data_IF_210035498708
#
_entry.id   IF_210035498708
#
_cell.length_a   1.000
_cell.length_b   1.000
_cell.length_c   1.000
_cell.angle_alpha   90.00
_cell.angle_beta   90.00
_cell.angle_gamma   90.00
#
_symmetry.space_group_name_H-M   'P 1'
#
loop_
_entity.id
_entity.type
_entity.pdbx_description
1 polymer ?
#
# COMPACT_ATOMS: atom_id res chain seq x y z
N UNK A 1 -26.70 -22.44 37.43
CA UNK A 1 -27.16 -21.26 38.23
C UNK A 1 -25.69 -20.35 38.43
N UNK A 2 -25.10 -19.81 37.49
CA UNK A 2 -24.30 -18.77 37.83
C UNK A 2 -24.40 -17.47 37.49
N UNK A 3 -24.50 -16.50 38.37
CA UNK A 3 -25.69 -15.18 37.99
C UNK A 3 -25.00 -14.10 37.31
N UNK A 4 -24.88 -14.17 36.02
CA UNK A 4 -24.56 -12.88 35.13
C UNK A 4 -24.82 -11.68 36.01
N UNK A 5 -23.30 -11.75 36.17
CA UNK A 5 -23.10 -9.86 36.66
C UNK A 5 -22.92 -9.31 35.46
N UNK A 6 -24.46 -8.68 35.01
CA UNK A 6 -24.52 -7.40 34.44
C UNK A 6 -23.39 -6.57 34.98
N UNK A 7 -22.37 -6.36 33.87
CA UNK A 7 -21.62 -4.92 34.79
C UNK A 7 -21.93 -3.73 34.22
N UNK A 8 -22.89 -3.36 35.37
CA UNK A 8 -23.30 -1.87 35.77
C UNK A 8 -22.35 -0.82 35.21
N UNK A 9 -23.42 0.01 34.41
CA UNK A 9 -22.19 0.76 34.06
C UNK A 9 -22.24 1.73 34.97
N UNK A 10 -20.60 2.06 34.86
CA UNK A 10 -19.64 2.37 35.92
C UNK A 10 -19.80 3.83 34.94
N UNK A 11 -21.23 5.11 35.65
CA UNK A 11 -21.30 6.31 35.03
C UNK A 11 -20.39 6.88 34.75
N UNK A 12 -20.10 7.47 33.52
CA UNK A 12 -18.98 8.10 33.03
C UNK A 12 -19.24 9.67 33.59
N UNK A 13 -18.39 10.00 34.89
CA UNK A 13 -18.31 11.17 35.19
C UNK A 13 -17.70 11.54 34.08
N UNK A 14 -18.44 12.42 33.08
CA UNK A 14 -17.69 13.31 32.47
C UNK A 14 -17.18 14.12 33.09
N UNK A 15 -15.93 14.67 33.33
CA UNK A 15 -15.35 15.86 33.92
C UNK A 15 -15.71 17.12 33.11
N UNK A 16 -16.72 18.13 33.56
CA UNK A 16 -17.10 18.94 33.31
C UNK A 16 -16.20 19.90 32.94
N UNK A 17 -16.25 20.33 31.87
CA UNK A 17 -15.23 21.43 31.61
C UNK A 17 -14.92 22.51 31.68
N UNK A 18 -13.92 22.69 32.78
CA UNK A 18 -13.21 23.26 33.81
C UNK A 18 -12.10 23.93 33.17
N UNK A 19 -11.35 23.57 31.99
CA UNK A 19 -9.89 23.73 31.70
C UNK A 19 -9.48 24.46 31.95
N UNK A 20 -10.45 26.20 31.89
CA UNK A 20 -9.72 27.63 32.21
C UNK A 20 -9.17 27.68 33.38
N UNK A 21 -7.63 27.43 33.85
CA UNK A 21 -7.00 27.53 35.01
C UNK A 21 -5.80 26.35 35.61
N UNK A 22 -5.76 25.58 34.56
CA UNK A 22 -4.66 24.41 34.87
C UNK A 22 -3.26 24.65 34.47
N UNK A 23 -1.85 24.61 35.03
CA UNK A 23 -0.98 25.03 35.12
C UNK A 23 -0.36 23.72 33.83
N UNK A 24 0.25 24.09 33.17
CA UNK A 24 1.23 22.52 32.17
C UNK A 24 1.57 21.57 33.11
N UNK A 25 2.41 22.02 34.29
CA UNK A 25 2.62 20.63 35.68
C UNK A 25 1.09 19.94 35.65
N UNK A 26 0.10 20.52 35.89
CA UNK A 26 -1.15 19.57 36.42
C UNK A 26 -1.79 18.86 35.29
N UNK A 27 -1.63 19.57 33.77
CA UNK A 27 -1.95 19.03 32.48
C UNK A 27 -1.52 17.36 32.43
N UNK A 28 0.20 17.59 32.82
CA UNK A 28 1.21 16.73 32.72
C UNK A 28 0.73 15.50 33.80
N UNK A 29 0.49 15.69 35.01
CA UNK A 29 0.34 15.27 35.72
C UNK A 29 -1.11 14.15 35.75
N UNK A 30 -2.11 14.81 35.02
CA UNK A 30 -3.82 14.31 35.04
C UNK A 30 -3.20 13.49 34.20
N UNK A 31 -2.73 13.71 32.67
CA UNK A 31 -2.68 13.21 31.73
C UNK A 31 -1.57 11.43 31.86
N UNK A 32 -0.66 11.70 32.73
CA UNK A 32 -0.23 10.65 33.38
C UNK A 32 -0.63 9.81 34.29
N UNK A 33 -2.15 10.20 35.15
CA UNK A 33 -2.67 9.28 35.33
C UNK A 33 -3.72 8.48 34.87
N UNK A 34 -4.21 9.49 34.20
CA UNK A 34 -5.32 8.76 33.10
C UNK A 34 -4.81 7.66 32.13
N UNK A 35 -3.19 7.97 31.80
CA UNK A 35 -2.65 6.82 31.20
C UNK A 35 -2.33 5.73 31.78
N UNK A 36 -2.10 5.83 33.35
CA UNK A 36 -2.09 4.66 33.62
C UNK A 36 -3.62 3.97 34.29
N UNK A 37 -4.68 4.93 33.76
CA UNK A 37 -5.87 4.09 34.14
C UNK A 37 -6.26 3.36 33.06
N UNK A 38 -5.73 3.82 31.61
CA UNK A 38 -6.57 3.50 30.66
C UNK A 38 -5.65 2.03 30.59
N UNK A 39 -4.26 1.90 30.82
CA UNK A 39 -3.39 0.85 30.96
C UNK A 39 -4.37 -0.24 32.52
N UNK A 40 -4.15 0.41 32.90
CA UNK A 40 -5.12 -0.82 34.04
C UNK A 40 -6.42 -1.19 33.38
N UNK A 41 -7.18 -0.97 32.70
CA UNK A 41 -8.35 -1.08 32.36
C UNK A 41 -8.18 -2.08 30.91
N UNK A 42 -7.07 -1.70 30.62
CA UNK A 42 -6.85 -2.56 29.16
C UNK A 42 -6.15 -3.90 30.12
N UNK A 43 -5.28 -4.27 30.64
CA UNK A 43 -5.02 -5.11 31.34
C UNK A 43 -5.59 -6.30 32.23
N UNK A 44 -7.41 -5.48 33.10
CA UNK A 44 -8.68 -5.99 33.48
C UNK A 44 -9.37 -6.67 31.76
N UNK A 45 -9.42 -5.96 30.90
CA UNK A 45 -9.87 -6.58 30.01
C UNK A 45 -9.36 -7.53 29.53
N UNK A 46 -8.25 -7.74 29.09
CA UNK A 46 -7.17 -8.98 28.50
C UNK A 46 -7.32 -9.82 29.33
N UNK A 47 -7.74 -9.51 31.31
CA UNK A 47 -7.33 -10.85 31.87
C UNK A 47 -8.82 -11.76 31.55
N UNK A 48 -10.04 -10.55 31.20
CA UNK A 48 -11.14 -11.21 31.67
C UNK A 48 -11.60 -11.93 29.93
N UNK A 49 -11.05 -11.25 29.15
CA UNK A 49 -10.70 -11.99 27.60
C UNK A 49 -10.17 -13.63 27.61
N UNK A 50 -9.56 -13.55 28.42
CA UNK A 50 -8.61 -14.84 28.68
C UNK A 50 -9.38 -15.63 29.56
N UNK A 51 -10.24 -15.18 30.09
CA UNK A 51 -11.00 -15.73 31.63
C UNK A 51 -12.25 -16.62 30.56
N UNK A 52 -13.04 -15.93 29.49
CA UNK A 52 -14.06 -16.25 28.48
C UNK A 52 -12.86 -17.60 27.91
N UNK A 53 -11.87 -17.56 27.51
CA UNK A 53 -10.93 -18.47 26.40
C UNK A 53 -11.23 -19.59 27.09
N UNK A 54 -11.30 -19.85 28.74
CA UNK A 54 -10.50 -20.43 29.50
C UNK A 54 -11.62 -21.67 29.97
N UNK A 55 -12.72 -20.41 30.14
CA UNK A 55 -13.73 -21.11 29.89
C UNK A 55 -14.82 -21.86 28.91
N UNK A 56 -14.62 -21.46 28.04
CA UNK A 56 -15.16 -21.97 26.73
C UNK A 56 -13.83 -23.48 26.28
N UNK A 57 -12.90 -23.74 26.64
CA UNK A 57 -11.84 -24.57 26.71
C UNK A 57 -12.49 -25.71 27.26
N UNK A 58 -13.04 -25.64 28.80
CA UNK A 58 -13.10 -26.79 29.71
C UNK A 58 -14.84 -27.38 29.22
N UNK A 59 -15.10 -26.65 28.50
CA UNK A 59 -17.02 -27.46 27.86
C UNK A 59 -16.51 -28.46 26.76
N UNK A 60 -16.74 -29.79 27.77
CA UNK A 60 -16.53 -31.11 27.28
C UNK A 60 -17.42 -31.21 25.78
N UNK A 61 -17.50 -30.77 24.69
CA UNK A 61 -18.89 -30.84 23.85
C UNK A 61 -19.48 -31.86 23.35
N UNK A 62 -18.89 -33.53 23.84
CA UNK A 62 -19.33 -34.42 23.43
C UNK A 62 -20.47 -35.11 24.65
N UNK A 63 -20.01 -34.37 26.03
CA UNK A 63 -20.99 -34.86 27.50
C UNK A 63 -22.21 -33.65 27.55
N UNK A 64 -21.72 -32.14 27.78
CA UNK A 64 -21.91 -30.73 27.81
C UNK A 64 -23.15 -31.16 27.17
N UNK A 65 -24.48 -29.77 28.52
CA UNK A 65 -25.99 -30.12 27.75
C UNK A 65 -25.68 -29.23 26.56
N UNK A 66 -26.84 -29.04 25.07
CA UNK A 66 -26.97 -28.00 24.57
C UNK A 66 -26.46 -26.49 24.76
N UNK A 67 -27.94 -26.30 26.01
CA UNK A 67 -27.95 -24.88 26.55
C UNK A 67 -26.05 -24.17 26.36
N UNK A 68 -25.41 -25.34 27.45
CA UNK A 68 -23.83 -25.21 27.86
C UNK A 68 -23.25 -24.52 26.59
N UNK A 69 -23.33 -25.57 25.57
CA UNK A 69 -22.57 -25.33 24.32
C UNK A 69 -22.99 -24.15 23.44
N UNK A 70 -23.97 -23.87 23.59
CA UNK A 70 -24.89 -22.63 23.10
C UNK A 70 -24.61 -21.41 23.68
N UNK A 71 -24.38 -20.96 25.33
CA UNK A 71 -23.85 -19.98 25.69
C UNK A 71 -22.10 -19.74 25.36
N UNK A 72 -21.16 -21.09 25.49
CA UNK A 72 -19.95 -21.07 25.48
C UNK A 72 -19.78 -20.11 23.47
N UNK A 73 -20.40 -20.79 22.62
CA UNK A 73 -20.54 -20.21 21.23
C UNK A 73 -20.95 -18.60 21.36
N UNK A 74 -21.58 -18.51 22.25
CA UNK A 74 -22.18 -17.16 22.07
C UNK A 74 -21.12 -15.86 22.86
N UNK A 75 -20.78 -16.31 24.13
CA UNK A 75 -19.22 -15.91 24.41
C UNK A 75 -18.49 -15.94 23.76
N UNK A 76 -17.69 -16.19 22.99
CA UNK A 76 -16.99 -16.78 22.26
C UNK A 76 -16.96 -15.71 20.73
N UNK A 77 -18.20 -15.40 20.56
CA UNK A 77 -18.61 -15.29 19.36
C UNK A 77 -18.82 -13.61 19.59
N UNK A 78 -19.28 -13.10 20.80
CA UNK A 78 -18.77 -11.94 21.78
C UNK A 78 -17.23 -11.21 21.29
N UNK A 79 -16.46 -12.32 22.30
CA UNK A 79 -14.85 -12.09 22.03
C UNK A 79 -14.24 -12.10 20.88
N UNK A 80 -15.00 -12.84 19.94
CA UNK A 80 -13.89 -12.79 18.36
C UNK A 80 -14.48 -11.19 17.75
N UNK A 81 -15.76 -10.79 17.84
CA UNK A 81 -16.03 -9.40 17.63
C UNK A 81 -15.25 -8.48 18.39
N UNK A 82 -14.69 -8.36 19.92
CA UNK A 82 -13.97 -7.42 20.83
C UNK A 82 -12.48 -8.29 20.11
N UNK A 83 -12.12 -9.19 19.85
CA UNK A 83 -10.88 -9.18 18.87
C UNK A 83 -10.59 -8.54 17.97
N UNK A 84 -11.55 -8.89 16.89
CA UNK A 84 -11.26 -7.98 15.55
C UNK A 84 -11.41 -6.39 15.46
N UNK A 85 -12.22 -5.57 16.40
CA UNK A 85 -11.95 -4.82 16.84
C UNK A 85 -10.55 -4.25 17.21
N UNK A 86 -10.29 -4.82 18.37
CA UNK A 86 -9.10 -4.28 19.03
C UNK A 86 -8.13 -4.44 17.60
N UNK A 87 -7.52 -5.56 16.71
CA UNK A 87 -6.75 -5.88 15.82
C UNK A 87 -7.27 -4.79 14.75
N UNK A 88 -8.29 -4.10 14.56
CA UNK A 88 -8.35 -2.94 13.90
C UNK A 88 -7.56 -1.89 14.07
N UNK A 89 -8.25 -1.58 15.09
CA UNK A 89 -7.44 -0.36 16.23
C UNK A 89 -5.75 -0.69 16.06
N UNK A 90 -5.28 -1.94 16.80
CA UNK A 90 -3.56 -1.67 16.53
C UNK A 90 -3.72 -1.92 15.29
N UNK A 91 -3.86 -2.19 14.35
CA UNK A 91 -3.70 -1.87 12.50
C UNK A 91 -3.41 -0.48 11.84
N UNK A 92 -4.68 0.20 12.58
CA UNK A 92 -5.02 1.49 12.18
C UNK A 92 -3.67 2.37 12.92
N UNK A 93 -3.23 2.34 14.38
CA UNK A 93 -2.21 2.39 14.85
C UNK A 93 -0.99 2.30 14.35
N UNK A 94 -0.60 1.51 14.02
CA UNK A 94 0.84 1.03 13.06
C UNK A 94 0.84 1.48 11.41
N UNK A 95 -0.51 1.63 11.14
CA UNK A 95 -0.40 2.47 9.74
C UNK A 95 0.12 4.17 10.26
N UNK A 96 -0.27 4.92 11.27
CA UNK A 96 -0.41 6.01 11.55
C UNK A 96 1.33 6.25 11.89
N UNK A 97 1.86 4.84 12.49
CA UNK A 97 3.47 5.11 12.86
C UNK A 97 3.75 4.98 11.40
N UNK A 98 3.85 3.98 10.81
CA UNK A 98 4.51 3.64 9.59
C UNK A 98 4.34 5.19 8.50
N UNK A 99 3.59 6.03 8.52
CA UNK A 99 3.32 7.70 7.76
C UNK A 99 4.33 8.24 8.72
N UNK A 100 4.36 7.79 10.24
CA UNK A 100 5.15 8.86 10.85
C UNK A 100 6.74 8.84 10.57
N UNK A 101 7.35 7.53 10.50
CA UNK A 101 8.70 7.03 10.11
C UNK A 101 8.62 8.18 8.67
N UNK A 102 7.79 7.80 7.54
CA UNK A 102 8.15 7.84 6.54
C UNK A 102 8.36 10.29 6.72
N UNK A 103 7.73 10.22 7.03
CA UNK A 103 7.50 11.89 7.26
C UNK A 103 8.43 12.48 7.94
N UNK A 104 9.29 11.69 8.81
CA UNK A 104 10.43 11.49 9.76
C UNK A 104 11.86 11.27 8.41
N UNK A 105 11.78 10.69 7.57
CA UNK A 105 12.73 10.29 6.99
C UNK A 105 12.87 11.51 5.72
N UNK A 106 11.65 11.70 5.18
CA UNK A 106 11.52 13.13 4.34
C UNK A 106 12.44 14.21 5.06
N UNK A 107 12.04 14.69 6.14
CA UNK A 107 12.65 15.60 6.78
C UNK A 107 14.35 15.61 7.05
N UNK A 108 14.38 14.59 6.95
CA UNK A 108 16.18 14.01 7.62
C UNK A 108 16.87 14.11 5.94
N UNK A 109 15.73 13.56 4.85
CA UNK A 109 16.88 13.86 3.23
C UNK A 109 16.69 15.45 3.47
N UNK A 110 15.77 16.38 3.32
CA UNK A 110 15.42 17.63 2.86
C UNK A 110 16.59 18.33 3.98
N UNK A 111 16.58 18.12 5.50
CA UNK A 111 17.89 18.34 5.54
C UNK A 111 19.38 18.22 5.36
N UNK A 112 19.20 17.45 4.94
CA UNK A 112 20.68 16.62 3.96
C UNK A 112 20.72 17.32 3.02
N UNK A 113 19.65 17.85 1.73
CA UNK A 113 19.79 18.36 0.93
C UNK A 113 20.19 20.25 1.24
N UNK A 114 19.68 20.39 2.29
CA UNK A 114 19.99 21.82 2.78
C UNK A 114 21.51 21.89 3.44
N UNK A 115 22.09 20.70 3.97
CA UNK A 115 23.64 20.96 4.44
C UNK A 115 24.43 20.52 3.22
N UNK A 116 24.09 20.12 2.67
CA UNK A 116 25.02 19.57 1.24
C UNK A 116 24.97 21.54 0.52
N UNK A 117 24.04 21.25 0.37
CA UNK A 117 24.06 22.74 -0.51
C UNK A 117 24.72 24.07 0.24
N UNK A 118 24.83 24.08 1.53
CA UNK A 118 25.14 25.09 2.41
C UNK A 118 26.50 24.51 2.45
N UNK A 119 26.87 23.49 2.59
CA UNK A 119 28.40 23.20 2.57
C UNK A 119 29.01 23.61 1.25
N UNK A 120 28.24 23.26 0.14
CA UNK A 120 28.61 23.81 -1.34
C UNK A 120 29.08 25.47 -1.22
N UNK A 121 28.33 26.10 -0.62
CA UNK A 121 28.13 27.67 -0.54
C UNK A 121 29.37 27.86 0.57
N UNK A 122 29.55 27.60 1.32
CA UNK A 122 30.58 27.62 2.52
C UNK A 122 32.15 27.28 1.51
N UNK A 123 32.33 26.67 0.74
CA UNK A 123 33.36 25.86 0.14
C UNK A 123 33.74 26.79 -0.87
N UNK A 124 32.72 27.31 -1.40
CA UNK A 124 32.69 28.21 -2.71
C UNK A 124 33.37 29.81 -2.44
N UNK A 125 32.78 30.30 -1.42
CA UNK A 125 32.84 31.65 -0.42
C UNK A 125 34.13 31.85 0.32
N UNK A 126 34.56 30.53 0.63
CA UNK A 126 35.92 29.86 1.40
C UNK A 126 37.22 30.27 0.05
N UNK A 127 36.84 29.54 -1.29
CA UNK A 127 37.66 29.44 -2.24
C UNK A 127 37.57 30.83 -3.26
N UNK A 128 36.80 31.49 -3.19
CA UNK A 128 36.16 33.04 -3.87
C UNK A 128 37.04 33.67 -2.91
N UNK A 129 37.17 33.97 -1.35
CA UNK A 129 38.07 34.54 -0.50
C UNK A 129 39.34 34.24 -0.92
N UNK A 130 40.01 33.19 -0.70
CA UNK A 130 41.35 32.61 -1.00
C UNK A 130 41.85 33.22 -2.52
N UNK A 131 41.31 33.14 -3.53
CA UNK A 131 41.59 33.46 -5.16
C UNK A 131 41.45 34.49 -4.83
N UNK A 132 40.60 35.52 -4.38
CA UNK A 132 40.54 36.74 -4.27
C UNK A 132 41.63 37.25 -3.22
N UNK A 133 41.87 37.15 -2.49
CA UNK A 133 43.17 37.45 -1.71
C UNK A 133 44.49 36.79 -2.37
N UNK A 134 44.60 36.04 -2.82
CA UNK A 134 45.65 35.27 -4.06
C UNK A 134 45.98 36.67 -5.10
N UNK A 135 44.93 37.04 -5.67
CA UNK A 135 44.73 38.27 -6.65
C UNK A 135 45.10 39.38 -6.19
N UNK A 136 45.12 39.87 -4.46
CA UNK A 136 44.84 41.33 -3.98
C UNK A 136 45.35 41.47 -2.79
N UNK A 137 45.99 40.56 -1.86
CA UNK A 137 46.37 40.82 -0.65
C UNK A 137 47.90 39.55 -0.14
N UNK A 138 49.03 40.13 -0.91
CA UNK A 138 50.07 40.76 -0.15
C UNK A 138 49.78 42.17 0.64
N UNK A 139 49.70 41.56 1.70
CA UNK A 139 49.82 43.30 2.88
C UNK A 139 50.52 44.31 2.67
N UNK A 140 50.28 45.47 2.68
CA UNK A 140 51.44 46.25 2.72
C UNK A 140 51.70 47.18 1.09
N UNK A 141 51.41 45.81 -0.13
CA UNK A 141 51.97 45.95 -1.20
C UNK A 141 50.60 46.51 -2.26
N UNK A 142 49.51 46.30 -1.60
CA UNK A 142 48.11 46.66 -1.92
C UNK A 142 48.59 48.37 -2.94
N UNK A 143 48.81 49.23 -2.18
CA UNK A 143 49.26 50.36 -2.60
C UNK A 143 50.10 50.19 -3.44
N UNK A 144 51.30 49.80 -3.31
CA UNK A 144 52.57 49.82 -4.26
C UNK A 144 51.94 49.00 -5.51
N UNK A 145 50.50 48.10 -5.77
CA UNK A 145 50.75 47.17 -7.22
C UNK A 145 49.61 48.29 -7.32
N UNK A 146 48.27 48.57 -6.91
CA UNK A 146 47.12 49.31 -7.15
C UNK A 146 47.34 50.57 -8.06
N UNK A 147 48.57 51.60 -7.03
CA UNK A 147 48.55 52.83 -7.47
C UNK A 147 47.28 53.76 -6.89
N UNK A 148 46.11 53.21 -6.31
CA UNK A 148 45.21 53.89 -5.98
C UNK A 148 44.60 53.40 -4.68
N UNK A 149 44.84 54.53 -3.87
CA UNK A 149 44.14 54.58 -2.18
C UNK A 149 42.44 54.46 -2.28
N UNK A 150 41.75 54.57 -3.64
CA UNK A 150 40.25 54.23 -3.70
C UNK A 150 39.85 52.74 -4.21
N UNK A 151 40.74 52.00 -4.71
CA UNK A 151 40.79 50.97 -5.22
C UNK A 151 41.31 49.67 -4.11
N UNK A 152 42.23 50.40 -3.18
CA UNK A 152 42.90 49.56 -1.82
C UNK A 152 41.52 49.37 -1.00
N UNK A 153 40.54 50.85 -0.80
CA UNK A 153 39.72 50.91 0.10
C UNK A 153 38.27 50.28 -0.08
N UNK A 154 38.32 49.79 -1.63
CA UNK A 154 37.20 49.33 -2.04
C UNK A 154 37.49 47.33 -2.17
N UNK A 155 38.42 46.93 -2.29
CA UNK A 155 38.89 45.52 -1.94
C UNK A 155 38.76 45.22 -0.07
N UNK A 156 38.98 46.35 0.86
CA UNK A 156 39.13 45.79 2.06
C UNK A 156 37.57 45.69 2.58
N UNK A 157 36.54 46.54 1.96
CA UNK A 157 35.28 46.39 2.10
C UNK A 157 34.57 45.13 1.46
N UNK A 158 35.11 45.12 0.36
CA UNK A 158 34.37 43.86 -0.59
C UNK A 158 35.24 42.50 0.39
N UNK A 159 36.58 42.51 1.05
CA UNK A 159 37.28 41.15 1.97
C UNK A 159 35.78 41.42 3.30
N UNK A 160 35.67 42.45 3.77
CA UNK A 160 34.84 42.56 4.74
C UNK A 160 33.49 41.86 5.04
N UNK A 161 32.41 42.38 3.67
CA UNK A 161 31.75 41.59 3.37
C UNK A 161 31.74 40.33 2.75
N UNK A 162 32.70 39.77 2.27
CA UNK A 162 32.78 38.26 1.94
C UNK A 162 33.27 37.45 3.67
N UNK A 163 33.68 37.71 4.06
CA UNK A 163 33.89 37.12 5.42
C UNK A 163 32.55 37.43 6.48
N UNK A 164 31.87 38.53 6.54
CA UNK A 164 30.52 38.81 7.07
C UNK A 164 29.38 37.33 6.23
N UNK A 165 29.72 37.10 4.98
CA UNK A 165 28.92 36.06 4.76
C UNK A 165 29.17 34.84 4.89
N UNK A 166 30.78 34.45 4.60
CA UNK A 166 30.76 33.54 5.65
C UNK A 166 30.69 33.15 6.93
N UNK A 167 30.76 34.43 8.05
CA UNK A 167 30.58 33.74 9.09
C UNK A 167 28.72 33.51 9.15
N UNK A 168 27.78 33.92 8.59
CA UNK A 168 26.67 34.18 8.71
C UNK A 168 26.17 32.35 8.10
N UNK A 169 26.80 31.87 7.01
CA UNK A 169 26.42 30.78 6.33
C UNK A 169 27.19 29.80 7.41
N UNK A 170 28.16 30.07 7.53
CA UNK A 170 28.84 28.78 8.79
C UNK A 170 27.60 28.93 9.95
N UNK A 171 27.13 29.62 10.55
CA UNK A 171 26.19 30.18 11.42
C UNK A 171 25.16 28.99 11.46
N UNK A 172 24.10 29.24 10.06
CA UNK A 172 23.47 28.71 9.53
C UNK A 172 23.56 27.20 9.46
N UNK A 173 24.63 26.43 8.70
CA UNK A 173 25.18 25.65 8.94
C UNK A 173 25.17 24.79 10.57
N UNK A 174 25.75 25.52 11.05
CA UNK A 174 25.77 24.98 13.08
C UNK A 174 24.56 24.72 13.36
N UNK A 175 23.46 25.83 13.37
CA UNK A 175 22.00 25.60 13.56
C UNK A 175 21.45 24.72 12.78
N UNK A 176 21.52 24.09 11.57
CA UNK A 176 20.89 23.16 10.88
C UNK A 176 21.80 21.56 11.18
N UNK A 177 23.09 21.52 11.41
CA UNK A 177 23.66 20.46 12.07
C UNK A 177 23.04 19.99 13.72
N UNK A 178 22.16 20.89 14.26
CA UNK A 178 21.27 20.82 15.33
C UNK A 178 20.18 20.39 14.63
N UNK A 179 19.30 20.87 14.24
CA UNK A 179 18.37 20.45 13.51
C UNK A 179 18.21 18.78 12.84
N UNK A 180 19.83 18.64 12.47
CA UNK A 180 19.18 17.42 11.75
C UNK A 180 19.67 16.77 12.77
N UNK A 181 20.70 16.53 13.83
CA UNK A 181 20.63 16.10 15.26
C UNK A 181 19.09 15.38 16.03
N UNK A 182 18.25 16.43 15.97
CA UNK A 182 16.85 16.32 16.41
C UNK A 182 16.05 15.31 15.40
N UNK A 183 15.96 16.46 14.37
CA UNK A 183 15.43 15.47 13.22
C UNK A 183 15.90 13.49 12.79
N UNK A 184 16.97 13.41 13.76
CA UNK A 184 17.57 11.95 13.58
C UNK A 184 16.86 11.23 14.55
N UNK A 185 16.71 11.91 15.91
CA UNK A 185 16.54 11.23 17.55
C UNK A 185 15.19 11.08 17.30
N UNK A 186 13.75 12.08 16.58
CA UNK A 186 12.51 11.91 16.00
C UNK A 186 12.79 10.61 15.38
N UNK A 187 13.51 10.47 13.98
CA UNK A 187 13.17 9.22 13.59
C UNK A 187 13.46 8.16 13.79
N UNK A 188 14.68 7.87 14.82
CA UNK A 188 14.88 6.66 15.97
C UNK A 188 13.84 6.45 16.54
N UNK A 189 13.48 7.51 17.29
CA UNK A 189 11.74 7.54 18.38
C UNK A 189 10.90 6.69 17.31
N UNK A 190 10.65 7.62 16.43
CA UNK A 190 9.20 7.10 15.25
C UNK A 190 9.27 5.39 14.85
N UNK A 191 10.64 5.03 15.00
CA UNK A 191 11.39 3.93 14.36
C UNK A 191 10.57 2.96 15.36
N UNK A 192 11.12 3.25 16.58
CA UNK A 192 10.72 2.47 17.91
C UNK A 192 9.58 2.15 17.84
N UNK A 193 8.60 3.20 17.72
CA UNK A 193 7.04 3.39 18.46
C UNK A 193 6.32 2.50 17.18
N UNK A 194 7.29 2.65 15.76
CA UNK A 194 6.36 1.53 14.87
C UNK A 194 6.92 0.13 14.91
N UNK A 195 7.73 0.03 15.49
CA UNK A 195 8.41 -1.84 16.15
C UNK A 195 7.22 -1.91 16.94
N UNK A 196 7.70 -1.34 18.27
CA UNK A 196 6.12 -1.64 19.43
C UNK A 196 4.95 -1.74 18.83
N UNK A 197 4.21 -0.79 18.18
CA UNK A 197 2.97 -1.23 17.38
C UNK A 197 2.42 -2.00 16.85
N UNK A 198 3.92 -2.57 15.92
CA UNK A 198 3.62 -3.66 14.94
C UNK A 198 3.52 -5.04 15.94
N UNK A 199 4.47 -5.13 16.95
CA UNK A 199 3.99 -6.15 17.49
C UNK A 199 2.90 -6.38 18.72
N UNK A 200 2.63 -5.02 18.85
CA UNK A 200 1.25 -5.11 19.40
C UNK A 200 -0.21 -5.56 18.83
N UNK A 201 0.08 -5.18 17.09
CA UNK A 201 -1.07 -5.76 16.36
C UNK A 201 -0.61 -7.11 15.91
N UNK A 202 0.54 -7.46 15.75
CA UNK A 202 1.18 -9.18 15.90
C UNK A 202 0.39 -9.81 17.03
N UNK A 203 0.64 -9.54 18.47
CA UNK A 203 -0.30 -10.13 19.46
C UNK A 203 -1.60 -10.41 19.76
N UNK A 204 -2.49 -8.75 18.47
CA UNK A 204 -3.70 -8.60 18.48
C UNK A 204 -4.51 -10.06 17.76
N UNK A 205 -3.60 -10.15 16.95
CA UNK A 205 -3.60 -10.93 15.67
C UNK A 205 -3.52 -12.33 15.99
N UNK A 206 -2.77 -12.82 16.92
CA UNK A 206 -2.37 -14.07 17.57
C UNK A 206 -3.93 -14.48 18.48
N UNK A 207 -4.15 -13.39 18.61
CA UNK A 207 -5.41 -13.83 20.23
C UNK A 207 -6.40 -13.79 19.51
N UNK A 208 -6.74 -13.24 18.52
CA UNK A 208 -8.23 -13.46 17.19
C UNK A 208 -7.65 -14.74 16.68
N UNK A 209 -6.78 -15.08 16.45
CA UNK A 209 -6.85 -16.45 15.55
C UNK A 209 -7.01 -17.41 16.60
N UNK A 210 -6.70 -17.47 18.11
CA UNK A 210 -6.86 -18.45 19.04
C UNK A 210 -8.00 -18.45 19.48
N UNK A 211 -8.96 -17.23 19.69
CA UNK A 211 -10.59 -17.06 20.08
C UNK A 211 -10.93 -17.54 18.61
N UNK A 212 -11.12 -17.61 17.33
CA UNK A 212 -11.94 -17.92 15.70
C UNK A 212 -11.57 -19.20 16.17
N UNK A 213 -10.45 -20.23 16.76
CA UNK A 213 -9.65 -21.29 16.32
C UNK A 213 -10.72 -22.45 16.80
N UNK A 214 -10.73 -21.98 18.63
CA UNK A 214 -11.58 -22.67 19.61
C UNK A 214 -12.66 -22.20 18.91
N UNK A 215 -13.54 -21.24 18.78
CA UNK A 215 -14.85 -21.39 18.48
C UNK A 215 -14.85 -22.57 17.09
N UNK A 216 -14.16 -22.57 16.10
CA UNK A 216 -14.31 -23.42 14.88
C UNK A 216 -14.45 -24.96 15.65
N UNK A 217 -13.33 -25.20 16.49
CA UNK A 217 -12.87 -26.54 17.13
C UNK A 217 -14.52 -27.17 18.43
N UNK A 218 -15.30 -25.94 18.92
CA UNK A 218 -15.95 -26.30 19.45
C UNK A 218 -17.60 -26.79 18.34
N UNK A 219 -17.56 -25.85 17.20
CA UNK A 219 -18.60 -26.20 16.47
C UNK A 219 -18.31 -27.51 15.63
N UNK A 220 -17.10 -27.82 15.25
CA UNK A 220 -16.58 -28.90 14.59
C UNK A 220 -16.82 -30.42 15.59
N UNK A 221 -16.80 -30.07 16.88
CA UNK A 221 -17.05 -31.65 17.85
C UNK A 221 -18.93 -31.49 17.88
N UNK A 222 -19.40 -30.52 18.15
CA UNK A 222 -20.67 -30.10 18.29
C UNK A 222 -21.41 -30.80 16.64
N UNK A 223 -20.88 -31.00 15.93
CA UNK A 223 -21.22 -31.34 14.96
C UNK A 223 -21.05 -32.86 14.45
N UNK A 224 -19.73 -33.72 14.98
CA UNK A 224 -19.34 -34.50 15.28
C UNK A 224 -20.34 -35.23 16.02
N UNK A 225 -20.48 -34.91 17.64
CA UNK A 225 -22.08 -35.38 18.21
C UNK A 225 -22.94 -35.20 17.83
N UNK A 226 -23.48 -34.37 17.12
CA UNK A 226 -24.77 -34.23 16.43
C UNK A 226 -24.97 -35.76 15.22
N UNK A 227 -24.02 -35.30 14.45
CA UNK A 227 -24.09 -36.74 13.98
C UNK A 227 -24.42 -37.95 14.24
N UNK A 228 -23.89 -38.52 15.58
CA UNK A 228 -23.25 -39.24 16.13
C UNK A 228 -24.82 -39.62 16.80
N UNK A 229 -25.05 -39.21 17.16
CA UNK A 229 -26.71 -39.22 17.98
C UNK A 229 -27.99 -39.28 17.26
N UNK A 230 -27.76 -38.64 15.66
CA UNK A 230 -29.19 -38.83 14.63
C UNK A 230 -28.85 -40.26 14.33
N UNK A 231 -27.43 -40.80 14.25
CA UNK A 231 -27.48 -42.61 14.13
C UNK A 231 -28.40 -43.46 15.36
N UNK A 232 -28.08 -42.90 16.49
CA UNK A 232 -28.02 -43.52 17.20
C UNK A 232 -29.47 -43.43 17.79
N UNK A 233 -30.12 -42.21 17.06
CA UNK A 233 -31.42 -41.94 17.63
C UNK A 233 -32.47 -42.73 16.00
N UNK A 234 -32.01 -42.51 15.24
CA UNK A 234 -32.54 -43.48 13.78
C UNK A 234 -32.52 -44.99 14.29
N UNK A 235 -31.56 -45.74 14.94
CA UNK A 235 -31.34 -46.87 15.14
C UNK A 235 -32.15 -47.34 16.53
N UNK A 236 -32.60 -46.11 17.67
CA UNK A 236 -33.16 -46.37 18.54
C UNK A 236 -34.50 -46.52 18.21
N UNK A 237 -35.01 -45.78 17.43
CA UNK A 237 -36.32 -45.75 16.72
C UNK A 237 -37.31 -46.90 16.49
N UNK A 238 -36.30 -47.74 15.98
CA UNK A 238 -36.58 -48.84 15.81
C UNK A 238 -36.66 -49.50 16.71
N UNK A 239 -36.51 -49.42 18.27
CA UNK A 239 -36.83 -49.89 19.67
C UNK A 239 -37.66 -49.41 20.38
N UNK A 240 -37.45 -47.94 20.54
CA UNK A 240 -38.61 -47.40 21.68
C UNK A 240 -38.92 -45.91 21.19
N UNK A 241 -39.31 -45.83 20.80
CA UNK A 241 -40.55 -44.55 20.47
C UNK A 241 -40.28 -43.41 21.13
N UNK A 242 -40.85 -43.41 22.40
CA UNK A 242 -40.70 -42.21 23.49
C UNK A 242 -39.18 -41.99 23.85
N UNK A 243 -38.34 -42.24 23.69
CA UNK A 243 -36.87 -42.44 24.04
C UNK A 243 -36.65 -41.33 23.01
N UNK A 244 -36.78 -41.82 21.32
CA UNK A 244 -36.03 -41.16 20.23
C UNK A 244 -36.78 -39.97 20.05
N UNK A 245 -38.02 -39.83 20.50
CA UNK A 245 -38.76 -38.05 20.40
C UNK A 245 -38.10 -37.22 21.55
N UNK A 246 -37.57 -37.59 22.73
CA UNK A 246 -36.79 -37.20 23.39
C UNK A 246 -35.42 -36.33 23.11
N UNK A 247 -34.92 -37.61 22.45
CA UNK A 247 -33.53 -37.37 21.84
C UNK A 247 -33.17 -35.99 20.36
N UNK A 248 -34.40 -36.58 19.41
CA UNK A 248 -34.81 -35.65 18.49
C UNK A 248 -34.90 -34.61 19.06
N UNK A 249 -35.66 -34.06 19.81
CA UNK A 249 -35.67 -32.80 20.77
C UNK A 249 -34.60 -32.10 20.93
N UNK A 250 -33.56 -32.79 21.39
CA UNK A 250 -32.69 -32.12 22.38
C UNK A 250 -31.72 -32.01 20.67
N UNK A 251 -31.62 -32.76 19.88
CA UNK A 251 -30.88 -32.55 18.73
C UNK A 251 -30.95 -31.53 17.72
N UNK A 252 -32.65 -31.20 17.33
CA UNK A 252 -32.81 -30.15 16.75
C UNK A 252 -32.15 -28.90 17.21
N UNK A 253 -32.15 -28.37 18.27
CA UNK A 253 -31.57 -27.67 19.14
C UNK A 253 -30.52 -27.40 19.02
N UNK A 254 -29.73 -28.27 18.66
CA UNK A 254 -27.73 -27.75 18.47
C UNK A 254 -27.77 -27.94 17.43
N UNK A 255 -28.47 -28.84 16.29
CA UNK A 255 -28.65 -28.64 15.00
C UNK A 255 -28.69 -26.74 14.05
N UNK A 256 -29.26 -26.30 14.90
CA UNK A 256 -29.88 -25.48 14.64
C UNK A 256 -28.61 -23.93 15.14
N UNK A 257 -28.00 -24.36 16.15
CA UNK A 257 -27.00 -23.63 17.23
C UNK A 257 -26.10 -23.57 15.34
N UNK A 258 -25.47 -25.01 15.45
CA UNK A 258 -24.38 -25.62 14.56
C UNK A 258 -24.73 -24.95 13.21
N UNK A 259 -25.94 -24.57 12.55
CA UNK A 259 -26.38 -24.23 11.75
C UNK A 259 -26.88 -22.56 11.74
N UNK A 260 -27.05 -21.73 12.62
CA UNK A 260 -26.55 -20.57 12.82
C UNK A 260 -25.24 -20.19 12.44
N UNK A 261 -24.31 -20.83 13.10
CA UNK A 261 -22.97 -20.39 13.44
C UNK A 261 -22.36 -20.84 12.00
N UNK A 262 -22.48 -21.91 11.42
CA UNK A 262 -22.13 -22.17 9.96
C UNK A 262 -22.46 -21.08 8.69
N UNK A 263 -24.07 -20.52 8.93
CA UNK A 263 -24.76 -19.75 8.16
C UNK A 263 -23.43 -18.29 8.19
N UNK A 264 -23.58 -17.86 9.43
CA UNK A 264 -22.71 -16.74 9.40
C UNK A 264 -21.30 -16.80 9.08
N UNK A 265 -20.54 -17.52 9.52
CA UNK A 265 -19.48 -17.88 8.84
C UNK A 265 -19.67 -17.28 6.97
N UNK A 266 -20.28 -18.20 6.61
CA UNK A 266 -20.66 -18.63 5.31
C UNK A 266 -20.86 -17.09 4.64
N UNK A 267 -21.75 -16.29 5.42
CA UNK A 267 -21.98 -14.64 4.65
C UNK A 267 -20.81 -14.03 5.04
N UNK A 268 -19.71 -14.08 6.61
CA UNK A 268 -18.81 -13.49 6.62
C UNK A 268 -17.89 -13.71 5.30
N UNK A 269 -17.73 -14.66 5.37
CA UNK A 269 -16.69 -14.86 4.03
C UNK A 269 -17.18 -14.44 2.43
N UNK A 270 -18.51 -14.54 2.47
CA UNK A 270 -19.39 -13.58 1.03
C UNK A 270 -18.42 -11.78 1.39
N UNK A 271 -18.92 -11.65 2.45
CA UNK A 271 -18.50 -10.33 2.75
C UNK A 271 -16.83 -9.92 2.56
N UNK A 272 -16.32 -10.65 2.68
CA UNK A 272 -14.88 -10.79 2.78
C UNK A 272 -14.68 -10.62 1.78
N UNK A 273 -14.61 -11.52 0.90
CA UNK A 273 -14.55 -11.71 -1.30
C UNK A 273 -15.02 -10.98 -1.79
N UNK A 274 -16.35 -10.06 -1.22
CA UNK A 274 -17.15 -9.26 -2.03
C UNK A 274 -16.15 -7.76 -1.64
N UNK A 275 -15.48 -7.41 -0.32
CA UNK A 275 -14.63 -6.45 0.11
C UNK A 275 -13.13 -6.56 -0.93
N UNK A 276 -12.38 -7.39 -0.81
CA UNK A 276 -11.39 -7.62 -1.26
C UNK A 276 -11.31 -7.77 -3.19
N UNK A 277 -12.43 -7.64 -3.64
CA UNK A 277 -12.78 -7.63 -4.99
C UNK A 277 -13.06 -5.73 -5.24
N UNK A 278 -13.75 -5.08 -4.66
CA UNK A 278 -13.96 -3.67 -4.71
C UNK A 278 -12.51 -3.38 -4.18
N UNK A 279 -11.94 -3.73 -3.12
CA UNK A 279 -10.37 -2.81 -3.13
C UNK A 279 -9.21 -3.20 -4.47
N UNK A 280 -9.69 -4.46 -5.12
CA UNK A 280 -8.81 -4.69 -5.73
C UNK A 280 -9.09 -3.68 -7.27
N UNK A 281 -10.40 -3.57 -7.19
CA UNK A 281 -11.13 -2.66 -8.82
C UNK A 281 -10.57 -1.52 -8.47
N UNK A 282 -11.05 -0.87 -7.28
CA UNK A 282 -10.40 0.25 -6.58
C UNK A 282 -8.72 0.92 -6.91
N UNK A 283 -8.31 -0.25 -6.88
CA UNK A 283 -6.46 -0.53 -6.91
C UNK A 283 -5.85 -0.31 -8.23
N UNK A 284 -7.26 -1.28 -8.19
CA UNK A 284 -6.47 -1.11 -10.51
C UNK A 284 -6.89 0.42 -10.91
N UNK A 285 -8.23 0.87 -10.93
CA UNK A 285 -8.75 2.78 -11.31
C UNK A 285 -7.46 3.48 -10.58
N UNK A 286 -7.23 3.38 -9.51
CA UNK A 286 -6.10 4.31 -8.72
C UNK A 286 -4.79 3.83 -10.32
N UNK A 287 -4.51 2.77 -9.86
CA UNK A 287 -3.04 2.64 -11.21
C UNK A 287 -3.37 3.15 -12.34
N UNK A 288 -4.61 3.16 -12.98
CA UNK A 288 -4.84 3.64 -14.00
C UNK A 288 -5.04 5.17 -14.55
N UNK A 289 -5.84 5.55 -13.22
CA UNK A 289 -5.29 7.30 -13.22
C UNK A 289 -4.00 7.27 -13.20
N UNK A 290 -3.40 6.87 -12.29
CA UNK A 290 -1.50 7.68 -12.20
C UNK A 290 -1.03 6.87 -13.41
N UNK A 291 -1.17 6.23 -14.69
CA UNK A 291 -0.79 5.89 -16.09
C UNK A 291 -1.17 7.18 -16.85
N UNK A 292 -2.61 7.74 -16.15
CA UNK A 292 -3.28 8.34 -17.51
C UNK A 292 -3.84 7.71 -18.22
N UNK A 293 -4.74 6.78 -17.84
CA UNK A 293 -5.43 5.80 -18.73
C UNK A 293 -6.83 5.17 -18.09
N UNK A 294 -6.99 6.22 -17.43
CA UNK A 294 -8.61 6.05 -16.99
C UNK A 294 -9.39 5.75 -17.94
N UNK A 295 -9.36 6.27 -19.19
CA UNK A 295 -10.61 6.26 -20.21
C UNK A 295 -9.98 5.56 -21.40
N UNK A 296 -9.13 4.66 -20.87
CA UNK A 296 -8.73 3.55 -22.02
C UNK A 296 -9.28 2.36 -22.17
N UNK A 297 -9.53 1.53 -23.19
CA UNK A 297 -10.70 0.80 -22.70
C UNK A 297 -9.90 -0.50 -22.43
N UNK A 298 -10.87 -1.15 -21.64
CA UNK A 298 -10.56 -2.38 -20.72
C UNK A 298 -10.83 -3.71 -21.27
N UNK A 299 -11.43 -3.34 -22.24
CA UNK A 299 -11.82 -4.92 -23.46
C UNK A 299 -11.43 -4.50 -24.74
N UNK A 300 -11.69 -5.45 -26.01
CA UNK A 300 -11.47 -5.17 -26.86
C UNK A 300 -12.89 -4.73 -28.07
N UNK A 301 -14.17 -4.99 -26.70
CA UNK A 301 -15.16 -4.74 -27.08
C UNK A 301 -15.46 -3.17 -26.35
N UNK A 302 -15.17 -1.68 -27.58
CA UNK A 302 -15.34 -0.35 -27.77
C UNK A 302 -15.83 0.20 -28.88
N UNK A 303 -16.05 1.39 -28.74
CA UNK A 303 -16.11 1.78 -29.69
C UNK A 303 -15.21 2.30 -31.00
N UNK A 304 -15.27 1.82 -31.98
CA UNK A 304 -14.16 1.96 -33.11
C UNK A 304 -14.47 3.28 -33.73
N UNK A 305 -15.46 4.33 -33.27
CA UNK A 305 -15.26 5.61 -33.35
C UNK A 305 -14.24 6.05 -32.75
N UNK A 306 -14.02 6.07 -31.32
CA UNK A 306 -13.22 5.55 -30.48
C UNK A 306 -11.36 5.92 -31.10
N UNK A 307 -11.18 5.95 -32.16
CA UNK A 307 -9.99 5.42 -32.63
C UNK A 307 -9.29 6.44 -33.54
N UNK A 308 -8.48 6.96 -33.35
CA UNK A 308 -7.80 8.39 -34.18
C UNK A 308 -6.43 8.44 -34.30
N UNK A 309 -6.16 9.21 -35.62
CA UNK A 309 -4.58 8.58 -36.24
C UNK A 309 -4.35 9.84 -35.78
N UNK A 310 -2.27 9.40 -35.24
CA UNK A 310 -1.33 10.45 -34.64
C UNK A 310 -0.22 10.03 -36.50
N UNK A 311 -0.03 10.73 -36.73
CA UNK A 311 0.75 10.60 -37.72
C UNK A 311 1.04 9.14 -38.86
N UNK A 312 0.22 9.16 -38.95
CA UNK A 312 -0.32 7.35 -39.64
C UNK A 312 -0.56 6.15 -38.67
N UNK A 313 -0.43 6.62 -37.30
CA UNK A 313 -0.53 5.56 -36.48
C UNK A 313 -1.58 5.63 -35.86
N UNK A 314 -2.43 4.69 -35.80
CA UNK A 314 -4.18 4.39 -35.11
C UNK A 314 -3.84 4.30 -34.30
N UNK A 315 -4.66 5.04 -32.96
CA UNK A 315 -4.77 4.35 -31.49
C UNK A 315 -6.15 4.96 -31.05
N UNK A 316 -6.42 4.38 -29.60
CA UNK A 316 -7.10 4.94 -28.80
C UNK A 316 -7.01 6.61 -29.04
N UNK A 317 -8.11 7.27 -28.88
CA UNK A 317 -7.82 8.34 -28.30
C UNK A 317 -7.51 9.05 -26.79
N UNK A 318 -7.61 7.86 -25.86
CA UNK A 318 -6.94 8.07 -24.93
C UNK A 318 -5.47 8.25 -24.81
N UNK A 319 -4.88 7.67 -25.53
CA UNK A 319 -3.17 7.51 -25.80
C UNK A 319 -2.64 8.59 -27.61
N UNK A 320 -3.79 9.25 -27.60
CA UNK A 320 -3.56 9.97 -28.73
C UNK A 320 -2.55 11.43 -28.18
N UNK A 321 -2.91 12.04 -27.71
CA UNK A 321 -1.98 13.28 -27.05
C UNK A 321 -0.21 13.33 -26.31
N UNK A 322 -0.47 11.82 -25.78
CA UNK A 322 0.90 11.30 -25.50
C UNK A 322 1.32 10.71 -26.44
N UNK A 323 1.18 10.42 -27.34
CA UNK A 323 1.72 9.80 -28.87
C UNK A 323 2.39 11.10 -29.49
N UNK A 324 1.70 11.72 -29.96
CA UNK A 324 1.42 13.39 -30.49
C UNK A 324 2.91 13.23 -29.62
N UNK A 325 2.84 14.35 -28.26
CA UNK A 325 3.80 14.37 -27.47
C UNK A 325 5.77 13.68 -27.33
N UNK A 326 5.12 12.80 -28.04
CA UNK A 326 6.48 11.64 -27.70
C UNK A 326 7.00 11.77 -29.00
N UNK A 327 6.34 11.40 -30.24
CA UNK A 327 6.71 11.89 -31.79
C UNK A 327 7.45 13.24 -32.32
N UNK A 328 6.72 14.21 -31.68
CA UNK A 328 7.07 15.79 -31.53
C UNK A 328 8.56 15.25 -30.50
N UNK A 329 8.99 15.11 -29.92
CA UNK A 329 10.01 15.01 -28.90
C UNK A 329 11.25 14.45 -29.20
N UNK A 330 10.76 12.85 -30.40
CA UNK A 330 11.47 12.37 -31.04
C UNK A 330 12.09 13.11 -32.11
N UNK A 331 10.91 13.77 -32.90
CA UNK A 331 11.75 14.41 -34.12
C UNK A 331 12.77 15.17 -33.66
N UNK A 332 12.19 16.08 -32.52
CA UNK A 332 13.24 17.43 -32.57
C UNK A 332 14.82 16.72 -31.85
N UNK A 333 14.81 15.55 -31.78
CA UNK A 333 16.25 15.35 -31.30
C UNK A 333 16.89 14.47 -32.06
N UNK A 334 16.36 14.64 -33.63
CA UNK A 334 16.51 13.84 -34.85
C UNK A 334 16.41 12.37 -35.00
N UNK A 335 15.58 12.02 -34.06
CA UNK A 335 14.92 10.63 -33.90
C UNK A 335 13.21 10.64 -34.98
N UNK A 336 13.76 9.89 -36.10
CA UNK A 336 12.14 10.02 -36.82
C UNK A 336 11.84 9.13 -36.93
N UNK A 337 10.65 8.61 -35.80
CA UNK A 337 9.75 7.14 -35.45
C UNK A 337 8.64 7.00 -36.38
N UNK A 338 8.03 6.55 -36.84
CA UNK A 338 6.58 5.81 -37.04
C UNK A 338 6.56 4.62 -36.67
N UNK A 339 4.98 4.11 -37.02
CA UNK A 339 4.99 2.79 -36.51
C UNK A 339 3.76 2.18 -36.83
N UNK A 340 3.17 1.02 -36.42
CA UNK A 340 1.97 0.79 -36.44
C UNK A 340 0.93 0.77 -35.25
N UNK A 341 -0.45 1.04 -35.37
CA UNK A 341 -1.07 0.66 -33.61
C UNK A 341 -2.12 -0.04 -33.57
N UNK A 342 -3.38 0.06 -33.92
CA UNK A 342 -4.84 -0.58 -33.85
C UNK A 342 -4.72 -2.29 -34.72
N UNK A 343 -5.03 -2.69 -33.95
CA UNK A 343 -5.59 -4.01 -34.85
C UNK A 343 -6.36 -4.55 -34.60
N UNK A 344 -7.31 -5.47 -35.55
CA UNK A 344 -8.77 -5.54 -34.99
C UNK A 344 -9.01 -7.42 -34.74
N UNK A 345 -9.71 -7.85 -34.08
CA UNK A 345 -9.56 -9.08 -33.44
C UNK A 345 -9.37 -10.11 -34.58
N UNK A 346 -9.74 -9.71 -35.44
CA UNK A 346 -10.26 -10.60 -37.03
C UNK A 346 -8.89 -10.50 -37.09
N UNK A 347 -8.19 -9.69 -37.28
CA UNK A 347 -6.42 -9.35 -37.64
C UNK A 347 -5.80 -10.59 -36.70
N UNK A 348 -5.89 -10.33 -35.46
CA UNK A 348 -5.34 -11.01 -34.42
C UNK A 348 -5.38 -12.59 -34.54
N UNK A 349 -6.76 -12.86 -34.62
CA UNK A 349 -7.07 -14.39 -34.94
C UNK A 349 -6.14 -15.20 -36.15
N UNK A 350 -6.31 -13.85 -37.82
CA UNK A 350 -5.41 -14.23 -38.97
C UNK A 350 -4.32 -14.48 -38.41
N UNK A 351 -3.22 -13.79 -37.17
CA UNK A 351 -2.08 -13.73 -37.48
C UNK A 351 -1.31 -15.02 -36.62
N UNK A 352 -2.83 -15.53 -35.76
CA UNK A 352 -2.62 -16.46 -34.64
C UNK A 352 -2.90 -17.64 -35.90
N UNK A 353 -3.73 -18.07 -36.75
CA UNK A 353 -3.27 -19.37 -37.73
C UNK A 353 -2.37 -19.13 -38.70
N UNK A 354 -1.60 -18.14 -38.84
CA UNK A 354 -0.21 -17.87 -39.81
C UNK A 354 0.52 -18.77 -38.07
N UNK A 355 0.93 -18.08 -37.32
CA UNK A 355 2.28 -18.21 -36.75
C UNK A 355 1.86 -19.82 -35.44
N UNK A 356 0.89 -19.68 -35.15
CA UNK A 356 0.54 -20.67 -33.91
C UNK A 356 -0.32 -22.08 -34.80
N UNK A 357 -1.41 -22.30 -35.84
CA UNK A 357 -1.87 -23.13 -36.55
C UNK A 357 -3.32 -23.11 -36.16
N UNK A 358 -4.12 -23.88 -37.32
CA UNK A 358 -5.15 -23.51 -37.36
C UNK A 358 -6.63 -23.80 -36.86
N UNK A 359 -5.73 -24.55 -35.58
CA UNK A 359 -6.57 -25.25 -34.64
C UNK A 359 -7.56 -24.29 -33.92
N UNK A 360 -8.85 -24.45 -33.25
CA UNK A 360 -9.06 -23.65 -32.09
C UNK A 360 -8.16 -23.81 -30.53
N UNK A 361 -7.30 -25.02 -30.23
CA UNK A 361 -6.66 -24.77 -29.42
C UNK A 361 -5.26 -23.97 -29.97
N UNK A 362 -4.94 -23.89 -31.42
CA UNK A 362 -3.61 -22.89 -31.57
C UNK A 362 -3.74 -21.61 -31.84
N UNK A 363 -5.50 -21.25 -31.85
CA UNK A 363 -5.59 -19.62 -31.81
C UNK A 363 -6.30 -19.37 -30.56
N UNK A 364 -6.99 -19.77 -29.62
CA UNK A 364 -7.60 -19.55 -28.45
C UNK A 364 -6.79 -19.14 -26.92
N UNK A 365 -5.88 -20.89 -27.19
CA UNK A 365 -5.48 -21.07 -26.17
C UNK A 365 -4.02 -21.49 -26.16
N UNK A 366 -3.27 -21.86 -27.06
CA UNK A 366 -1.66 -21.96 -27.23
C UNK A 366 -0.98 -21.11 -26.35
N UNK A 367 -0.16 -21.22 -25.73
CA UNK A 367 0.78 -20.50 -25.10
C UNK A 367 1.40 -19.09 -26.07
N UNK A 368 1.38 -17.92 -25.87
CA UNK A 368 2.23 -16.93 -26.69
C UNK A 368 3.49 -17.23 -27.65
N UNK A 369 4.39 -17.58 -26.78
CA UNK A 369 5.80 -18.17 -26.86
C UNK A 369 6.13 -19.57 -27.83
N UNK A 370 5.04 -20.96 -27.60
CA UNK A 370 4.91 -21.19 -28.62
C UNK A 370 4.45 -21.12 -29.97
N UNK A 371 4.33 -19.87 -30.57
CA UNK A 371 4.03 -19.75 -32.05
C UNK A 371 5.43 -18.87 -32.47
N UNK A 372 5.48 -19.01 -33.74
CA UNK A 372 7.02 -18.90 -34.38
C UNK A 372 6.21 -17.35 -35.24
N UNK A 373 6.57 -16.40 -35.48
CA UNK A 373 7.09 -15.73 -33.73
C UNK A 373 5.64 -15.82 -33.09
N UNK A 374 6.02 -15.36 -31.80
CA UNK A 374 5.54 -15.41 -30.34
C UNK A 374 4.34 -14.46 -31.18
N UNK A 375 3.17 -14.93 -30.78
CA UNK A 375 1.48 -13.50 -30.65
C UNK A 375 0.36 -13.82 -29.70
N UNK A 376 0.46 -12.82 -29.50
CA UNK A 376 -0.81 -12.94 -28.16
C UNK A 376 -2.02 -13.83 -28.29
N UNK A 377 -2.78 -13.98 -27.41
CA UNK A 377 -3.98 -14.39 -27.42
C UNK A 377 -5.03 -13.57 -28.08
N UNK A 378 -6.24 -13.82 -29.13
CA UNK A 378 -7.29 -12.70 -28.99
C UNK A 378 -7.71 -12.28 -27.56
N UNK A 379 -8.44 -10.70 -27.80
CA UNK A 379 -8.26 -9.97 -26.16
C UNK A 379 -7.23 -9.99 -25.68
N UNK A 380 -6.59 -10.81 -25.57
CA UNK A 380 -5.40 -10.17 -24.78
C UNK A 380 -4.42 -9.35 -24.95
N UNK A 381 -4.11 -9.05 -26.53
CA UNK A 381 -3.51 -7.80 -27.01
C UNK A 381 -3.69 -6.68 -27.45
N UNK A 382 -2.83 -5.54 -26.28
CA UNK A 382 -2.60 -4.05 -26.22
C UNK A 382 -3.03 -3.60 -27.76
N UNK A 383 -2.36 -4.16 -28.98
CA UNK A 383 -3.05 -3.81 -30.33
C UNK A 383 -4.91 -3.71 -30.53
N UNK A 384 -5.33 -4.35 -30.26
CA UNK A 384 -6.74 -4.92 -30.13
C UNK A 384 -7.76 -3.52 -29.77
N UNK A 385 -6.62 -3.15 -28.63
CA UNK A 385 -7.41 -1.75 -27.73
C UNK A 385 -6.88 -0.83 -28.00
N UNK A 386 -6.17 -0.49 -29.54
CA UNK A 386 -5.62 0.68 -29.64
C UNK A 386 -4.35 1.00 -28.87
N UNK A 387 -3.69 0.33 -27.80
CA UNK A 387 -3.25 1.10 -26.55
C UNK A 387 -1.44 0.53 -27.00
N UNK A 388 -1.21 -0.22 -28.04
CA UNK A 388 0.37 0.05 -28.42
C UNK A 388 0.27 0.36 -29.60
N UNK A 389 1.84 0.54 -29.97
CA UNK A 389 2.24 0.54 -31.05
C UNK A 389 3.59 0.03 -31.20
N UNK A 390 3.98 -0.60 -32.42
CA UNK A 390 5.50 -1.00 -32.70
C UNK A 390 5.61 -0.16 -33.59
N UNK A 391 6.60 0.52 -33.02
CA UNK A 391 7.45 1.38 -33.52
C UNK A 391 8.17 1.10 -34.77
N UNK A 392 8.55 2.23 -35.74
CA UNK A 392 9.75 2.13 -36.91
C UNK A 392 10.92 3.23 -36.41
N UNK A 393 11.59 3.42 -37.56
CA UNK A 393 12.91 4.41 -37.22
C UNK A 393 13.09 4.58 -38.93
N UNK A 394 12.30 5.54 -39.77
CA UNK A 394 12.75 5.88 -40.87
C UNK A 394 12.06 4.43 -41.84
N UNK A 395 10.96 4.16 -41.16
CA UNK A 395 9.81 2.64 -41.52
C UNK A 395 10.11 1.76 -41.68
N UNK A 396 11.73 1.34 -40.72
CA UNK A 396 12.43 0.11 -40.37
C UNK A 396 12.27 0.12 -39.35
N UNK A 397 11.69 -1.85 -38.73
CA UNK A 397 11.48 -1.69 -37.16
C UNK A 397 12.83 -1.58 -36.60
N UNK A 398 12.50 -1.13 -34.91
CA UNK A 398 13.57 -1.35 -34.53
C UNK A 398 14.20 -2.41 -33.61
N UNK A 399 15.55 -2.42 -33.55
CA UNK A 399 15.87 -3.54 -32.89
C UNK A 399 16.98 -2.92 -31.51
N UNK A 400 17.27 -3.62 -30.77
CA UNK A 400 17.80 -3.43 -29.41
C UNK A 400 19.02 -2.13 -29.60
N UNK A 401 19.86 -2.48 -30.82
CA UNK A 401 20.87 -1.59 -31.15
C UNK A 401 20.57 -0.46 -31.75
N UNK A 402 19.43 0.29 -32.23
CA UNK A 402 18.56 0.77 -33.10
C UNK A 402 18.49 2.35 -32.56
N UNK A 403 18.91 3.53 -32.82
CA UNK A 403 18.96 4.98 -32.16
C UNK A 403 17.53 5.22 -31.90
N UNK A 404 16.54 4.79 -32.03
CA UNK A 404 15.12 5.03 -31.63
C UNK A 404 14.37 4.32 -30.62
N UNK A 405 14.79 2.92 -30.61
CA UNK A 405 14.70 2.10 -29.44
C UNK A 405 16.08 2.84 -28.31
N UNK A 406 17.08 3.15 -28.26
CA UNK A 406 17.91 3.86 -27.33
C UNK A 406 17.06 5.11 -26.48
N UNK A 407 16.58 5.85 -27.50
CA UNK A 407 15.76 7.16 -27.30
C UNK A 407 14.62 6.59 -26.34
N UNK A 408 13.77 5.75 -26.99
CA UNK A 408 12.32 4.97 -26.55
C UNK A 408 12.39 4.99 -24.91
N UNK A 409 13.86 3.83 -25.19
CA UNK A 409 13.66 3.54 -23.86
C UNK A 409 14.35 4.29 -22.76
N UNK A 410 14.72 5.91 -23.18
CA UNK A 410 15.01 6.47 -21.79
C UNK A 410 13.34 7.65 -21.31
N UNK A 411 13.14 7.73 -23.03
CA UNK A 411 11.50 9.00 -23.19
C UNK A 411 10.64 8.62 -23.27
N UNK A 412 10.47 7.17 -23.32
CA UNK A 412 8.88 6.48 -23.65
C UNK A 412 8.00 6.80 -22.08
N UNK A 413 8.41 6.37 -21.35
CA UNK A 413 7.86 6.15 -19.86
C UNK A 413 7.43 7.88 -19.17
N UNK A 414 7.87 8.51 -19.95
CA UNK A 414 7.44 10.19 -19.64
C UNK A 414 6.09 10.24 -19.95
N UNK A 415 5.46 9.85 -21.33
CA UNK A 415 4.13 9.43 -22.49
C UNK A 415 3.25 8.34 -22.14
N UNK A 416 3.77 7.67 -20.82
CA UNK A 416 3.01 6.63 -19.97
C UNK A 416 3.19 5.18 -21.33
N UNK A 417 4.33 4.92 -22.20
CA UNK A 417 4.50 3.92 -23.09
C UNK A 417 5.56 3.03 -22.76
N UNK A 418 5.05 1.80 -22.36
CA UNK A 418 6.67 1.13 -21.70
C UNK A 418 6.98 -0.12 -22.82
N UNK A 419 7.90 -0.82 -22.88
CA UNK A 419 8.29 -1.89 -23.89
C UNK A 419 8.38 -2.91 -23.49
N UNK A 420 7.78 -3.85 -24.52
CA UNK A 420 7.68 -5.67 -23.76
C UNK A 420 9.02 -5.87 -24.17
N UNK A 421 9.83 -6.30 -23.06
CA UNK A 421 11.00 -6.76 -23.22
C UNK A 421 11.87 -7.32 -24.29
N UNK A 422 10.99 -8.53 -24.52
CA UNK A 422 11.39 -9.35 -25.82
C UNK A 422 10.94 -8.97 -27.01
N UNK A 423 10.43 -7.70 -27.42
CA UNK A 423 10.04 -6.78 -28.68
C UNK A 423 10.24 -5.61 -28.72
N UNK A 424 11.46 -5.51 -29.09
CA UNK A 424 12.31 -3.83 -29.16
C UNK A 424 11.38 -2.79 -29.79
N UNK A 425 10.63 -3.20 -30.53
CA UNK A 425 9.54 -2.27 -31.71
C UNK A 425 8.84 -2.11 -31.01
N UNK A 426 7.72 -3.07 -29.76
CA UNK A 426 6.75 -2.52 -29.06
C UNK A 426 6.72 -2.11 -27.89
N UNK A 427 5.79 -1.27 -27.92
CA UNK A 427 5.65 -0.29 -26.45
C UNK A 427 4.29 -0.29 -26.72
N UNK A 428 3.01 -0.17 -24.92
CA UNK A 428 1.90 -0.41 -24.81
C UNK A 428 1.87 0.55 -23.45
N UNK A 429 0.70 0.70 -23.22
CA UNK A 429 0.41 1.26 -22.00
C UNK A 429 0.94 0.91 -20.34
N UNK A 430 0.77 -0.75 -20.99
CA UNK A 430 1.30 -1.55 -19.39
C UNK A 430 2.65 -2.42 -19.66
N UNK A 431 3.53 -2.49 -21.08
CA UNK A 431 4.29 -3.23 -21.56
C UNK A 431 4.08 -4.61 -22.19
N UNK A 432 2.56 -4.93 -22.23
CA UNK A 432 2.01 -6.43 -22.10
C UNK A 432 1.38 -6.52 -23.47
#
# INVERSE_FOLDING_TARGET
MATIVLLMGTFLAVPSASSAGKSSAQLRKEKAALQQQVTQLRNERDAFQQEVLNQARIVDTATADVAEVEQALSDLELLVAEQRDDLTQAEQALEGAVLAVSAAERRSDELADQQTTLSGRVNDLALQTYIGRDSTVEGSFGLARTGDIYKAARVQTLIGAAFGDINNTSDELRALQVDTAVATKALNEAVTQRELLRTEAEIQLEQLLDAVGLQAQIVFEAESRLEARLYEAAALAELDAEMAKKIESEQNNLARVVKAEKAKRAEEERLRREAERKRREAEEARQRRLLGIADAPTSTNFDKSELTTVWGIRVHESIADKLLALLKHASRDGIRLGGGGYRSSQSQINLRRAHCGTSNYAIYRKPSYQCRPPTARPGASMHERGLAVDFTQNGRALWSNTSGYRWLKRNASQYGFRNLPSEPWHWSTNGR
#
